data_IF_064189818188
#
_entry.id   IF_064189818188
#
_cell.length_a   1.000
_cell.length_b   1.000
_cell.length_c   1.000
_cell.angle_alpha   90.00
_cell.angle_beta   90.00
_cell.angle_gamma   90.00
#
_symmetry.space_group_name_H-M   'P 1'
#
loop_
_entity.id
_entity.type
_entity.pdbx_description
1 polymer ?
#
# COMPACT_ATOMS: atom_id res chain seq x y z
N UNK A 1 7.90 -4.33 2.90
CA UNK A 1 6.85 -3.71 2.53
C UNK A 1 6.03 -4.73 3.31
N UNK A 2 4.38 -4.06 3.84
CA UNK A 2 3.51 -4.47 4.87
C UNK A 2 4.38 -4.52 5.95
N UNK A 3 5.72 -4.42 6.48
CA UNK A 3 5.70 -5.00 7.99
C UNK A 3 6.25 -6.73 7.81
N UNK A 4 6.23 -7.36 6.67
CA UNK A 4 7.00 -8.47 6.18
C UNK A 4 6.06 -9.22 5.74
N UNK A 5 4.39 -8.67 6.04
CA UNK A 5 3.22 -9.74 6.24
C UNK A 5 2.49 -9.34 4.96
N UNK A 6 2.32 -9.57 3.88
CA UNK A 6 1.18 -9.50 2.97
C UNK A 6 -0.12 -8.86 3.28
N UNK A 7 -0.54 -9.78 4.68
CA UNK A 7 -1.92 -9.52 4.79
C UNK A 7 -2.40 -8.76 5.93
N UNK A 8 -1.08 -8.18 7.16
CA UNK A 8 -1.18 -7.63 7.94
C UNK A 8 -2.24 -6.25 8.02
N UNK A 9 -2.03 -5.23 6.23
CA UNK A 9 -3.25 -3.92 6.37
C UNK A 9 -4.02 -4.37 5.74
N UNK A 10 -4.17 -5.90 5.56
CA UNK A 10 -5.32 -6.31 4.46
C UNK A 10 -6.61 -6.52 5.58
N UNK A 11 -6.10 -7.38 6.44
CA UNK A 11 -6.97 -7.93 7.21
C UNK A 11 -8.23 -6.54 8.31
N UNK A 12 -6.49 -5.91 8.58
CA UNK A 12 -7.06 -4.79 9.24
C UNK A 12 -8.06 -3.64 8.80
N UNK A 13 -8.01 -3.41 7.20
CA UNK A 13 -8.98 -3.02 6.60
C UNK A 13 -10.48 -3.75 6.32
N UNK A 14 -10.36 -4.99 5.70
CA UNK A 14 -11.30 -5.68 5.99
C UNK A 14 -12.51 -5.95 7.02
N UNK A 15 -11.25 -6.17 8.53
CA UNK A 15 -12.25 -6.11 9.74
C UNK A 15 -12.86 -4.42 9.76
N UNK A 16 -13.17 -3.21 9.18
CA UNK A 16 -13.37 -2.14 8.99
C UNK A 16 -14.38 -1.94 7.80
N UNK A 17 -14.04 -2.97 7.55
CA UNK A 17 -15.14 -3.01 6.00
C UNK A 17 -14.44 -2.10 5.07
N UNK A 18 -13.23 -1.45 5.04
CA UNK A 18 -12.59 -0.72 4.00
C UNK A 18 -12.19 -1.30 2.69
N UNK A 19 -12.23 -0.99 1.44
CA UNK A 19 -11.59 -1.31 0.45
C UNK A 19 -10.02 -1.21 0.58
N UNK A 20 -9.28 -2.03 0.11
CA UNK A 20 -7.75 -2.23 0.65
C UNK A 20 -6.84 -2.24 -0.98
N UNK A 21 -6.13 -1.57 -1.16
CA UNK A 21 -5.15 -1.22 -2.47
C UNK A 21 -3.78 -1.40 -1.57
N UNK A 22 -2.81 -2.45 -2.23
CA UNK A 22 -2.02 -1.89 -2.08
C UNK A 22 -1.04 -2.24 -3.63
N UNK A 23 0.26 -2.99 -3.25
CA UNK A 23 1.23 -3.31 -4.39
C UNK A 23 1.43 -4.63 -4.81
N UNK A 24 1.09 -4.90 -6.27
CA UNK A 24 0.89 -6.09 -6.52
C UNK A 24 1.75 -6.89 -7.14
N UNK A 25 3.05 -5.83 -7.83
CA UNK A 25 3.93 -6.54 -7.99
C UNK A 25 5.37 -6.08 -7.05
N UNK A 26 5.75 -6.74 -6.22
CA UNK A 26 6.86 -6.30 -5.35
C UNK A 26 7.86 -6.01 -6.02
N UNK A 27 8.36 -6.33 -7.48
CA UNK A 27 9.97 -6.00 -8.41
C UNK A 27 9.34 -4.17 -8.63
N UNK A 28 8.51 -3.65 -8.41
CA UNK A 28 7.91 -2.30 -9.08
C UNK A 28 8.67 -1.73 -7.78
N UNK A 29 9.21 -2.61 -6.16
CA UNK A 29 9.69 -1.67 -5.15
C UNK A 29 11.00 -2.13 -4.83
N UNK A 30 11.89 -0.99 -4.84
CA UNK A 30 13.21 -0.92 -4.66
C UNK A 30 13.83 -0.41 -3.04
N UNK A 31 14.17 -1.25 -2.37
CA UNK A 31 14.87 -0.44 -0.88
C UNK A 31 15.96 0.04 -1.27
N UNK A 32 16.16 1.17 -1.00
CA UNK A 32 17.53 1.99 -0.97
C UNK A 32 17.58 2.78 0.45
N UNK A 33 17.33 1.68 1.81
CA UNK A 33 17.98 2.55 3.24
C UNK A 33 19.39 2.03 3.22
N UNK A 34 19.72 3.09 2.93
CA UNK A 34 21.36 3.28 3.84
C UNK A 34 21.23 3.18 5.07
N UNK A 35 21.08 3.49 5.94
CA UNK A 35 21.23 3.18 7.26
C UNK A 35 19.53 2.74 8.31
N UNK A 36 20.25 1.91 9.14
CA UNK A 36 19.17 1.26 9.82
C UNK A 36 18.36 2.56 10.84
N UNK A 37 17.29 2.16 11.49
CA UNK A 37 16.92 3.57 12.43
C UNK A 37 17.32 3.18 13.36
N UNK A 38 17.77 4.33 14.41
CA UNK A 38 18.68 4.30 15.65
C UNK A 38 17.82 3.43 16.50
N UNK A 39 17.02 3.77 16.74
CA UNK A 39 15.94 3.25 17.84
C UNK A 39 15.28 2.06 17.48
N UNK A 40 14.77 1.77 16.30
CA UNK A 40 13.62 0.84 16.18
C UNK A 40 14.32 -0.69 14.97
N UNK A 41 15.78 -0.48 14.66
CA UNK A 41 16.23 -1.48 14.45
C UNK A 41 16.48 -1.74 13.22
N UNK A 42 16.44 -2.94 12.66
CA UNK A 42 16.17 -3.54 11.66
C UNK A 42 14.53 -3.85 11.04
N UNK A 43 13.72 -2.68 10.87
CA UNK A 43 12.35 -3.26 10.59
C UNK A 43 11.96 -2.75 9.43
N UNK A 44 11.38 -3.05 8.84
CA UNK A 44 10.65 -2.86 7.08
C UNK A 44 10.11 -1.99 6.78
N UNK A 45 8.97 -1.35 8.08
CA UNK A 45 8.94 -0.19 8.17
C UNK A 45 9.24 1.50 8.11
N UNK A 46 10.68 1.44 8.70
CA UNK A 46 11.25 2.55 8.47
C UNK A 46 12.32 2.63 7.19
N UNK A 47 11.66 1.50 6.42
CA UNK A 47 12.91 1.22 5.56
C UNK A 47 12.60 2.26 4.18
N UNK A 48 13.21 2.83 3.54
CA UNK A 48 13.31 4.21 2.23
C UNK A 48 12.79 2.94 1.09
N UNK A 49 12.28 3.33 -0.11
CA UNK A 49 11.76 2.36 -1.02
C UNK A 49 11.78 3.39 -2.31
N UNK A 50 12.51 3.26 -3.34
CA UNK A 50 12.17 3.88 -4.74
C UNK A 50 10.93 2.76 -5.15
N UNK A 51 10.40 3.49 -6.03
CA UNK A 51 8.84 2.95 -6.47
C UNK A 51 8.85 2.97 -7.97
N UNK A 52 8.30 2.75 -8.67
CA UNK A 52 7.71 2.77 -10.62
C UNK A 52 6.50 3.54 -10.47
N UNK A 53 6.77 4.83 -10.79
CA UNK A 53 5.64 5.78 -10.68
C UNK A 53 4.12 5.57 -11.81
N UNK A 54 4.62 4.99 -12.91
CA UNK A 54 3.48 4.42 -13.68
C UNK A 54 2.59 2.96 -12.76
N UNK A 55 3.04 2.48 -12.27
CA UNK A 55 2.35 1.63 -10.96
C UNK A 55 1.30 2.10 -10.56
N UNK A 56 2.40 2.99 -9.44
CA UNK A 56 1.55 3.52 -8.72
C UNK A 56 0.52 4.49 -9.10
N UNK A 57 0.53 5.02 -10.08
CA UNK A 57 -0.51 6.19 -10.53
C UNK A 57 -1.68 5.31 -11.13
N UNK A 58 -1.04 3.97 -11.39
CA UNK A 58 -2.46 2.78 -11.85
C UNK A 58 -3.07 2.47 -10.27
N UNK A 59 -2.63 1.78 -9.69
CA UNK A 59 -3.29 1.47 -8.35
C UNK A 59 -3.81 2.79 -7.80
N UNK A 60 -3.51 4.33 -7.73
CA UNK A 60 -4.62 5.32 -7.20
C UNK A 60 -5.87 5.74 -7.96
N UNK A 61 -4.99 5.03 -9.56
CA UNK A 61 -6.61 5.72 -10.49
C UNK A 61 -7.32 4.62 -10.10
N UNK A 62 -7.08 3.13 -9.94
CA UNK A 62 -8.10 2.55 -9.60
C UNK A 62 -9.11 1.94 -7.94
N UNK A 63 -7.97 2.86 -7.35
CA UNK A 63 -8.80 3.43 -6.00
C UNK A 63 -9.70 5.01 -6.54
N UNK A 64 -9.46 5.68 -7.22
CA UNK A 64 -10.38 6.86 -7.16
C UNK A 64 -11.51 6.35 -8.07
N UNK A 65 -11.39 5.29 -9.06
CA UNK A 65 -12.89 4.95 -9.35
C UNK A 65 -13.59 3.54 -8.76
N UNK A 66 -12.88 3.32 -7.94
CA UNK A 66 -13.61 2.26 -7.08
C UNK A 66 -14.49 3.45 -5.72
N UNK A 67 -14.04 4.85 -5.60
CA UNK A 67 -14.91 5.75 -4.66
C UNK A 67 -15.80 6.33 -5.20
N UNK A 68 -15.43 6.60 -7.01
CA UNK A 68 -16.91 6.98 -7.49
C UNK A 68 -17.65 6.10 -7.65
N UNK A 69 -17.55 4.55 -7.88
CA UNK A 69 -18.34 3.67 -7.76
C UNK A 69 -19.46 3.28 -6.40
N UNK A 70 -18.63 3.31 -5.26
CA UNK A 70 -19.69 3.73 -4.19
C UNK A 70 -20.43 4.89 -4.16
N UNK A 71 -19.42 6.09 -4.34
CA UNK A 71 -20.92 7.08 -4.36
C UNK A 71 -21.90 6.78 -5.16
N UNK A 72 -21.55 6.68 -6.41
CA UNK A 72 -22.74 6.58 -7.02
C UNK A 72 -23.64 5.24 -6.67
N UNK A 73 -23.05 3.95 -6.25
CA UNK A 73 -24.11 3.16 -5.57
C UNK A 73 -25.05 3.52 -3.96
N UNK A 74 -24.45 4.79 -3.37
CA UNK A 74 -24.75 5.17 -2.43
C UNK A 74 -25.91 6.07 -2.70
N UNK A 75 -25.64 6.67 -3.78
CA UNK A 75 -26.76 7.74 -3.97
C UNK A 75 -28.15 6.93 -5.00
N UNK A 76 -28.11 6.17 -5.43
CA UNK A 76 -28.95 5.06 -6.14
C UNK A 76 -29.98 4.11 -5.23
#
# INVERSE_FOLDING_TARGET
YNCGDENCYKDLARLRGLNYYTWENEEKLVERTENKHDKYGDNLKFRNFAFDVKEFMRIVSNMVEQVKKNIREYKA
#
